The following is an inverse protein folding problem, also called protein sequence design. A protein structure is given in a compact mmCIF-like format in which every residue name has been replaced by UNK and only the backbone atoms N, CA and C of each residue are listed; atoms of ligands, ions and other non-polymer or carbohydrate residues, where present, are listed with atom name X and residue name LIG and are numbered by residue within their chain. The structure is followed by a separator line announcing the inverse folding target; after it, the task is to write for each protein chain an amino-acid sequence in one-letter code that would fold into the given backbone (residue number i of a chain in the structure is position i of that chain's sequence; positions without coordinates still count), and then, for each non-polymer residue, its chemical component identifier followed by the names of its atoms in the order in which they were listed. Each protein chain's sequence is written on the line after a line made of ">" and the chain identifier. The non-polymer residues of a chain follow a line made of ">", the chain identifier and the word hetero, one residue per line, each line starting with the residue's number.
data_IF_575174165187
#
_entry.id   IF_575174165187
#
_cell.length_a   1.000
_cell.length_b   1.000
_cell.length_c   1.000
_cell.angle_alpha   90.00
_cell.angle_beta   90.00
_cell.angle_gamma   90.00
#
_symmetry.space_group_name_H-M   'P 1'
#
loop_
_entity.id
_entity.type
_entity.pdbx_description
1 polymer ?
#
# COMPACT_ATOMS: atom_id res chain seq x y z
N UNK A 1 -17.43 4.95 1.80
CA UNK A 1 -17.51 6.11 1.34
C UNK A 1 -16.07 6.15 0.93
N UNK A 2 -15.13 5.46 0.14
CA UNK A 2 -14.07 5.32 -0.82
C UNK A 2 -14.17 4.53 -2.20
N UNK A 3 -14.94 5.27 -2.66
CA UNK A 3 -15.45 5.06 -4.35
C UNK A 3 -15.30 6.15 -5.37
N UNK A 4 -15.01 7.69 -4.70
CA UNK A 4 -15.12 8.22 -5.35
C UNK A 4 -14.26 9.24 -6.19
N UNK A 5 -13.19 8.62 -6.07
CA UNK A 5 -11.84 9.56 -6.84
C UNK A 5 -10.95 9.25 -7.72
N UNK A 6 -11.74 8.51 -8.57
CA UNK A 6 -11.06 7.75 -9.88
C UNK A 6 -11.57 8.08 -10.69
N UNK A 7 -11.83 9.14 -11.01
CA UNK A 7 -12.63 9.99 -12.39
C UNK A 7 -11.13 10.87 -12.98
N UNK A 8 -10.72 9.74 -14.01
CA UNK A 8 -9.51 10.31 -14.54
C UNK A 8 -8.86 9.51 -15.91
N UNK A 9 -10.23 9.16 -16.86
CA UNK A 9 -9.92 9.12 -18.18
C UNK A 9 -8.90 8.04 -18.63
N UNK A 10 -9.28 7.22 -19.70
CA UNK A 10 -8.80 6.61 -21.13
C UNK A 10 -7.16 5.57 -21.05
N UNK A 11 -7.54 4.16 -21.28
CA UNK A 11 -7.16 3.60 -20.51
C UNK A 11 -5.75 3.41 -21.71
N UNK A 12 -4.54 4.00 -20.77
CA UNK A 12 -3.25 3.46 -20.97
C UNK A 12 -2.76 1.97 -20.02
N UNK A 13 -1.63 1.85 -20.57
CA UNK A 13 -0.93 0.43 -19.86
C UNK A 13 -0.37 1.13 -18.64
N UNK A 14 -0.69 2.38 -18.19
CA UNK A 14 -0.01 2.83 -16.90
C UNK A 14 -1.42 2.84 -15.91
N UNK A 15 -2.39 2.95 -16.54
CA UNK A 15 -3.63 2.60 -15.97
C UNK A 15 -4.08 1.23 -15.21
N UNK A 16 -3.44 0.36 -16.51
CA UNK A 16 -3.63 -1.05 -16.12
C UNK A 16 -2.74 -1.71 -15.21
N UNK A 17 -1.69 -0.59 -14.93
CA UNK A 17 -0.52 -0.97 -14.04
C UNK A 17 -1.13 -0.34 -12.79
N UNK A 18 -1.23 0.55 -12.45
CA UNK A 18 -2.39 1.03 -11.33
C UNK A 18 -2.96 0.43 -10.39
N UNK A 19 -4.01 0.05 -11.60
CA UNK A 19 -5.00 -0.87 -11.27
C UNK A 19 -4.69 -2.24 -10.35
N UNK A 20 -3.57 -2.69 -11.13
CA UNK A 20 -3.17 -4.07 -10.62
C UNK A 20 -2.18 -3.73 -9.13
N UNK A 21 -1.95 -2.75 -9.11
CA UNK A 21 -1.07 -2.40 -7.80
C UNK A 21 -2.30 -2.49 -7.07
N UNK A 22 -2.91 -1.48 -7.07
CA UNK A 22 -4.23 -1.17 -6.28
C UNK A 22 -4.78 -2.37 -5.41
N UNK A 23 -5.33 -3.47 -6.98
CA UNK A 23 -5.60 -4.33 -6.37
C UNK A 23 -4.99 -5.71 -5.42
N UNK A 24 -3.54 -5.19 -5.81
CA UNK A 24 -2.30 -6.38 -4.87
C UNK A 24 -2.56 -5.65 -3.48
N UNK A 25 -2.85 -4.39 -3.37
CA UNK A 25 -2.47 -3.89 -1.82
C UNK A 25 -4.10 -3.88 -1.18
N UNK A 26 -5.13 -3.80 -1.84
CA UNK A 26 -6.43 -4.37 -1.11
C UNK A 26 -6.48 -5.54 -0.80
N UNK A 27 -5.90 -6.63 -1.25
CA UNK A 27 -5.77 -8.25 -1.23
C UNK A 27 -5.01 -8.36 -0.12
N UNK A 28 -3.51 -7.58 0.15
CA UNK A 28 -2.98 -7.31 1.02
C UNK A 28 -3.26 -6.74 2.33
N UNK A 29 -4.38 -6.11 2.44
CA UNK A 29 -4.70 -4.91 3.38
C UNK A 29 -6.32 -6.03 4.04
N UNK A 30 -7.18 -6.89 3.24
CA UNK A 30 -7.78 -7.44 2.96
C UNK A 30 -8.28 -8.79 3.65
N UNK A 31 -6.66 -9.52 4.18
CA UNK A 31 -6.62 -10.84 4.08
C UNK A 31 -5.21 -11.12 4.84
N UNK A 32 -5.85 -11.80 5.85
CA UNK A 32 -4.58 -13.18 6.29
C UNK A 32 -4.56 -13.80 5.56
N UNK A 33 -4.10 -13.34 4.64
CA UNK A 33 -2.95 -14.40 3.55
C UNK A 33 -1.85 -15.12 4.31
N UNK A 34 -1.84 -16.95 4.43
CA UNK A 34 -0.75 -17.24 4.75
C UNK A 34 0.51 -16.61 3.87
N UNK A 35 1.67 -16.92 4.84
CA UNK A 35 2.78 -16.14 4.47
C UNK A 35 3.34 -16.33 2.85
N UNK A 36 3.33 -18.07 2.37
CA UNK A 36 3.50 -18.27 1.03
C UNK A 36 2.51 -17.39 0.01
N UNK A 37 1.14 -16.67 0.54
CA UNK A 37 0.36 -16.38 -0.50
C UNK A 37 1.19 -14.68 -0.52
N UNK A 38 1.23 -14.16 0.54
CA UNK A 38 1.68 -12.56 1.01
C UNK A 38 2.36 -12.34 0.04
N UNK A 39 3.80 -13.52 0.30
CA UNK A 39 4.93 -13.39 -0.68
C UNK A 39 4.88 -13.48 -2.41
N UNK A 40 3.86 -14.52 -2.42
CA UNK A 40 3.61 -14.37 -4.12
C UNK A 40 2.83 -13.32 -4.52
N UNK A 41 1.82 -12.21 -3.80
CA UNK A 41 1.30 -10.96 -4.06
C UNK A 41 2.85 -9.72 -3.94
N UNK A 42 3.67 -10.05 -3.27
CA UNK A 42 5.16 -9.35 -3.56
C UNK A 42 5.49 -9.28 -4.33
N UNK A 43 5.92 -10.64 -4.77
CA UNK A 43 6.68 -10.73 -6.00
C UNK A 43 5.77 -10.70 -7.26
N UNK A 44 4.38 -10.70 -7.58
CA UNK A 44 3.33 -10.13 -8.56
C UNK A 44 3.90 -8.55 -8.14
N UNK A 45 3.49 -7.88 -7.58
CA UNK A 45 3.62 -6.09 -7.38
C UNK A 45 5.29 -6.01 -8.01
N UNK A 46 5.89 -6.62 -7.85
CA UNK A 46 7.79 -6.24 -8.10
C UNK A 46 7.46 -6.23 -9.81
N UNK A 47 7.09 -6.98 -10.53
CA UNK A 47 6.60 -7.55 -11.77
C UNK A 47 6.19 -6.25 -12.54
N UNK A 48 5.00 -5.09 -11.91
CA UNK A 48 4.53 -4.44 -12.28
C UNK A 48 5.74 -2.79 -12.73
N UNK A 49 5.42 -2.16 -13.61
CA UNK A 49 6.52 -1.43 -14.10
C UNK A 49 6.47 -0.26 -12.98
N UNK A 50 7.44 0.62 -12.41
CA UNK A 50 7.64 1.78 -11.48
C UNK A 50 7.29 1.06 -10.01
N UNK A 51 7.19 -0.46 -10.03
CA UNK A 51 7.28 -0.76 -8.61
C UNK A 51 8.82 -0.87 -8.22
N UNK A 52 9.20 -0.15 -6.96
CA UNK A 52 10.49 -0.52 -6.21
C UNK A 52 9.88 -0.95 -4.67
N UNK A 53 11.29 -1.96 -4.17
CA UNK A 53 11.24 -2.11 -2.98
C UNK A 53 12.17 -1.55 -2.14
N UNK A 54 11.64 -0.58 -0.94
CA UNK A 54 12.51 0.35 -0.31
C UNK A 54 12.82 -0.66 1.36
N UNK A 55 14.01 -1.18 1.28
CA UNK A 55 14.47 -1.90 1.77
C UNK A 55 14.19 -1.81 4.07
N UNK A 56 13.91 -0.67 4.04
CA UNK A 56 13.32 0.49 5.21
C UNK A 56 12.58 1.07 4.81
N UNK A 57 11.27 1.60 5.85
CA UNK A 57 9.83 2.07 5.75
C UNK A 57 9.47 2.24 7.28
N UNK A 58 9.21 3.17 7.87
CA UNK A 58 8.44 3.42 8.76
C UNK A 58 6.62 3.94 8.27
N UNK A 59 6.19 3.04 9.13
CA UNK A 59 4.67 3.36 9.24
C UNK A 59 3.96 4.56 9.90
N UNK A 60 2.84 5.02 9.98
CA UNK A 60 2.15 5.95 10.71
C UNK A 60 1.95 5.85 12.37
N UNK A 61 2.50 4.71 12.19
CA UNK A 61 2.90 4.54 14.22
C UNK A 61 4.20 4.07 14.98
N UNK A 62 5.27 4.46 13.63
CA UNK A 62 6.58 4.31 14.36
C UNK A 62 7.04 2.94 13.74
N UNK A 63 6.66 2.16 13.60
CA UNK A 63 7.01 0.93 13.26
C UNK A 63 7.90 0.27 12.13
N UNK A 64 8.96 0.25 11.89
CA UNK A 64 9.85 -0.55 10.98
C UNK A 64 9.30 -1.39 10.23
N UNK A 65 9.50 -1.76 8.83
CA UNK A 65 9.01 -2.35 7.83
C UNK A 65 9.85 -2.34 6.81
N UNK A 66 8.96 -3.03 5.50
CA UNK A 66 10.14 -3.14 4.20
C UNK A 66 9.09 -2.80 3.53
N UNK A 67 8.68 -1.84 2.51
CA UNK A 67 7.89 -1.16 1.77
C UNK A 67 7.94 -1.49 0.36
N UNK A 68 6.82 -1.42 -0.64
CA UNK A 68 6.86 -1.83 -1.57
C UNK A 68 5.83 -0.69 -2.27
N UNK A 69 7.00 0.05 -3.57
CA UNK A 69 6.29 1.41 -3.06
C UNK A 69 6.49 1.78 -4.81
N UNK A 70 5.66 2.26 -5.84
CA UNK A 70 4.70 2.16 -6.77
C UNK A 70 5.02 3.78 -7.16
N UNK A 71 6.14 4.35 -8.33
CA UNK A 71 5.80 5.65 -8.51
C UNK A 71 5.39 5.82 -10.02
N UNK A 72 4.27 6.35 -10.19
CA UNK A 72 3.39 7.53 -11.58
C UNK A 72 2.75 8.93 -11.10
N UNK A 73 2.20 9.29 -12.06
CA UNK A 73 2.16 10.64 -12.58
C UNK A 73 2.64 11.62 -10.99
N UNK A 74 3.57 11.41 -10.78
CA UNK A 74 4.00 12.26 -9.63
C UNK A 74 3.83 11.90 -7.92
N UNK A 75 3.34 10.85 -8.12
CA UNK A 75 2.89 10.39 -6.71
C UNK A 75 3.99 9.34 -6.77
N UNK A 76 4.47 8.62 -5.45
CA UNK A 76 4.39 7.73 -4.88
C UNK A 76 3.69 6.72 -3.70
N UNK A 77 3.14 6.09 -3.46
CA UNK A 77 2.39 5.27 -2.71
C UNK A 77 3.39 3.74 -2.69
N UNK A 78 3.10 3.54 -1.36
CA UNK A 78 3.95 3.16 -0.50
C UNK A 78 3.29 2.28 0.49
N UNK A 79 3.44 0.80 0.37
CA UNK A 79 2.68 -0.45 1.27
C UNK A 79 3.77 -0.91 2.49
N UNK A 80 3.75 -0.24 3.34
CA UNK A 80 4.71 -1.17 4.69
C UNK A 80 4.10 -2.47 5.02
N UNK A 81 5.15 -3.26 5.26
CA UNK A 81 4.82 -4.44 5.92
C UNK A 81 5.98 -4.50 6.94
N UNK A 82 5.55 -5.68 7.74
CA UNK A 82 6.65 -6.12 9.12
C UNK A 82 7.15 -6.78 7.87
N UNK A 83 8.88 -6.66 8.54
CA UNK A 83 9.59 -7.54 7.72
C UNK A 83 9.33 -9.38 7.87
N UNK A 84 9.48 -9.19 9.61
CA UNK A 84 9.67 -10.83 10.39
C UNK A 84 8.45 -11.74 9.47
N UNK A 85 7.25 -11.51 10.13
CA UNK A 85 5.83 -11.29 9.69
C UNK A 85 4.88 -11.27 8.18
N UNK A 86 5.51 -10.19 7.57
CA UNK A 86 4.99 -10.42 6.09
C UNK A 86 3.56 -9.28 6.39
N UNK A 87 3.27 -8.91 7.59
CA UNK A 87 1.52 -8.13 7.45
C UNK A 87 1.70 -6.93 7.39
N UNK A 88 0.67 -6.31 6.44
CA UNK A 88 0.51 -5.04 6.28
C UNK A 88 0.30 -4.06 7.51
N UNK A 89 1.27 -3.17 7.89
CA UNK A 89 1.29 -2.48 8.67
C UNK A 89 0.79 -1.41 8.23
N UNK A 90 0.81 -0.68 7.22
CA UNK A 90 -0.23 0.76 6.75
C UNK A 90 0.03 0.66 5.40
N UNK A 91 -0.13 2.40 4.90
CA UNK A 91 0.03 3.07 3.66
C UNK A 91 0.93 4.29 3.51
N UNK A 92 1.28 4.51 3.24
CA UNK A 92 2.07 6.05 2.67
C UNK A 92 1.92 6.01 1.35
N UNK A 93 1.37 7.81 1.02
CA UNK A 93 1.88 8.36 -0.31
C UNK A 93 2.00 9.57 -0.22
N UNK A 94 3.06 9.68 -1.02
CA UNK A 94 3.73 10.88 -0.89
C UNK A 94 4.28 11.60 -2.29
N UNK A 95 4.43 12.82 -2.14
CA UNK A 95 5.22 13.26 -3.90
C UNK A 95 6.27 12.98 -4.15
N UNK A 96 6.46 12.10 -5.36
CA UNK A 96 7.66 11.90 -5.55
C UNK A 96 8.62 12.78 -6.31
N UNK A 97 8.08 14.48 -6.83
CA UNK A 97 8.72 15.14 -7.44
C UNK A 97 8.50 16.57 -6.82
N UNK A 98 9.00 17.73 -6.70
CA UNK A 98 8.49 19.02 -6.60
C UNK A 98 7.47 19.22 -7.52
N UNK A 99 6.36 19.91 -6.72
CA UNK A 99 5.48 20.07 -7.24
C UNK A 99 4.98 21.97 -6.71
N UNK A 100 4.12 22.26 -6.91
CA UNK A 100 3.13 23.87 -6.31
C UNK A 100 2.95 23.67 -5.08
N UNK A 101 2.29 22.08 -4.94
CA UNK A 101 1.70 21.34 -3.59
C UNK A 101 2.59 21.24 -2.45
N UNK A 102 3.65 21.16 -2.74
CA UNK A 102 5.10 20.85 -1.80
C UNK A 102 6.58 20.24 -2.41
N UNK A 103 7.31 19.81 -1.83
CA UNK A 103 8.66 19.07 -2.16
C UNK A 103 8.53 17.84 -2.30
N UNK A 104 9.09 16.84 -3.44
CA UNK A 104 9.57 15.46 -2.69
C UNK A 104 9.43 14.97 -1.80
N UNK A 105 8.83 14.20 -1.41
CA UNK A 105 8.75 13.25 0.10
C UNK A 105 7.79 14.06 0.80
N UNK A 106 7.13 14.93 0.71
CA UNK A 106 6.08 15.67 1.36
C UNK A 106 4.89 14.51 1.35
N UNK A 107 4.17 14.11 2.73
CA UNK A 107 2.86 12.85 2.33
C UNK A 107 1.90 13.85 2.63
N UNK A 108 1.35 13.38 1.48
CA UNK A 108 -0.46 13.16 1.12
C UNK A 108 -0.87 12.61 2.27
N UNK A 109 -0.72 11.51 2.13
CA UNK A 109 -1.61 10.61 3.02
C UNK A 109 -0.56 9.60 3.82
N UNK A 110 -0.95 9.15 4.65
CA UNK A 110 -0.68 7.64 5.13
C UNK A 110 -1.81 7.29 6.81
N UNK A 111 -2.00 5.44 6.69
CA UNK A 111 -2.48 4.97 7.29
C UNK A 111 -1.89 3.82 8.12
N UNK A 112 -1.90 3.59 9.34
CA UNK A 112 -1.93 2.55 9.85
C UNK A 112 -2.76 1.49 10.94
N UNK A 113 -2.77 0.16 10.61
CA UNK A 113 -2.92 -0.91 11.33
C UNK A 113 -3.09 -1.21 12.01
N UNK A 114 -3.62 -0.97 13.26
CA UNK A 114 -3.09 -0.61 14.90
C UNK A 114 -3.72 -2.34 15.00
N UNK A 115 -4.87 -2.70 15.16
CA UNK A 115 -5.45 -4.08 15.41
C UNK A 115 -6.00 -4.65 14.07
N UNK A 116 -5.80 -6.14 13.98
CA UNK A 116 -6.66 -6.88 12.91
C UNK A 116 -7.02 -7.86 13.68
N UNK A 117 -8.34 -8.22 13.99
CA UNK A 117 -9.03 -9.47 14.76
C UNK A 117 -9.97 -10.10 13.87
N UNK A 118 -10.56 -11.05 13.90
CA UNK A 118 -11.48 -11.80 13.30
C UNK A 118 -12.32 -12.41 15.00
N UNK A 119 -13.68 -12.01 14.48
CA UNK A 119 -14.70 -12.74 15.58
C UNK A 119 -16.01 -13.29 14.75
N UNK A 120 -16.08 -14.52 15.25
CA UNK A 120 -17.12 -15.13 15.10
C UNK A 120 -18.67 -14.41 14.87
N UNK A 121 -19.47 -14.75 13.99
CA UNK A 121 -20.63 -13.99 13.67
C UNK A 121 -21.42 -13.64 15.29
N UNK A 122 -21.20 -12.39 15.88
CA UNK A 122 -22.55 -12.52 17.07
C UNK A 122 -21.49 -11.68 18.28
N UNK A 123 -19.78 -11.95 17.53
CA UNK A 123 -18.88 -11.43 18.84
C UNK A 123 -18.11 -10.55 18.74
N UNK A 124 -18.36 -8.97 19.30
CA UNK A 124 -17.50 -7.81 19.03
C UNK A 124 -16.24 -7.98 19.71
N UNK A 125 -14.98 -7.69 19.02
CA UNK A 125 -13.78 -7.71 19.90
C UNK A 125 -13.44 -7.04 20.85
N UNK A 126 -13.42 -7.60 22.11
CA UNK A 126 -12.74 -6.58 22.94
C UNK A 126 -11.30 -6.05 22.34
N UNK A 127 -11.62 -5.00 23.17
CA UNK A 127 -10.27 -3.29 22.90
C UNK A 127 -9.43 -4.33 24.08
#
# INVERSE_FOLDING_TARGET
>A
LVREQTRGAGGSGADADQRAFDAIGTLLAETWAPPEVTAALYRAAALIPGVTVLPSATDAAGREGVAVARTARGEQTQWIFDRTTSAFLGERTVLAGSTPAGRAGTVLGVSAVLVKGAAAPGEVPEA
#
